data_IF_053720019393
#
_entry.id   IF_053720019393
#
_cell.length_a   1.000
_cell.length_b   1.000
_cell.length_c   1.000
_cell.angle_alpha   90.00
_cell.angle_beta   90.00
_cell.angle_gamma   90.00
#
_symmetry.space_group_name_H-M   'P 1'
#
loop_
_entity.id
_entity.type
_entity.pdbx_description
1 polymer ?
#
# COMPACT_ATOMS: atom_id res chain seq x y z
N UNK A 1 56.59 -1.68 -5.86
CA UNK A 1 55.21 -1.65 -5.86
C UNK A 1 55.02 -3.03 -7.42
N UNK A 2 54.27 -3.78 -6.35
CA UNK A 2 53.72 -5.14 -6.89
C UNK A 2 53.12 -5.08 -8.23
N UNK A 3 53.82 -6.13 -9.52
CA UNK A 3 53.16 -6.01 -10.84
C UNK A 3 51.20 -6.31 -10.91
N UNK A 4 51.02 -6.91 -9.47
CA UNK A 4 49.44 -6.99 -9.61
C UNK A 4 48.66 -5.79 -9.74
N UNK A 5 49.37 -4.17 -9.35
CA UNK A 5 48.53 -3.47 -9.15
C UNK A 5 48.70 -2.42 -10.52
N UNK A 6 49.67 -2.90 -11.11
CA UNK A 6 49.93 -1.97 -12.69
C UNK A 6 48.56 -3.22 -13.39
N UNK A 7 48.62 -4.12 -13.27
CA UNK A 7 47.71 -4.79 -13.88
C UNK A 7 46.02 -4.67 -14.05
N UNK A 8 45.70 -4.33 -12.51
CA UNK A 8 44.52 -3.66 -12.07
C UNK A 8 44.35 -2.37 -12.84
N UNK A 9 45.24 -1.69 -12.78
CA UNK A 9 45.18 0.13 -13.10
C UNK A 9 45.30 -0.44 -14.49
N UNK A 10 45.52 -0.92 -15.50
CA UNK A 10 45.67 -0.92 -16.83
C UNK A 10 44.08 -1.61 -17.38
N UNK A 11 43.64 -2.99 -16.92
CA UNK A 11 42.47 -3.46 -17.02
C UNK A 11 41.14 -2.19 -16.61
N UNK A 12 41.56 -1.23 -15.57
CA UNK A 12 40.43 -0.11 -15.12
C UNK A 12 40.60 0.76 -16.14
N UNK A 13 42.15 1.37 -17.29
CA UNK A 13 41.90 2.15 -17.80
C UNK A 13 41.03 1.65 -19.25
N UNK A 14 42.04 0.56 -19.39
CA UNK A 14 41.50 -0.07 -20.70
C UNK A 14 39.25 0.30 -20.61
N UNK A 15 39.00 -0.47 -19.65
CA UNK A 15 37.13 -0.61 -19.34
C UNK A 15 36.78 1.08 -19.11
N UNK A 16 37.24 2.10 -18.81
CA UNK A 16 36.93 3.11 -18.77
C UNK A 16 37.16 3.70 -20.31
N UNK A 17 37.95 3.58 -21.03
CA UNK A 17 38.66 4.53 -22.52
C UNK A 17 37.60 3.44 -23.22
N UNK A 18 37.04 1.92 -23.24
CA UNK A 18 36.09 1.34 -23.83
C UNK A 18 34.27 1.91 -23.68
N UNK A 19 34.27 2.05 -22.23
CA UNK A 19 33.18 2.60 -21.93
C UNK A 19 32.39 4.27 -22.53
N UNK A 20 33.67 5.08 -22.88
CA UNK A 20 33.51 6.02 -23.49
C UNK A 20 33.38 6.75 -25.20
N UNK A 21 34.05 4.98 -26.00
CA UNK A 21 34.17 4.95 -26.94
C UNK A 21 32.98 4.36 -27.33
N UNK A 22 32.01 3.49 -26.64
CA UNK A 22 30.66 3.04 -27.30
C UNK A 22 29.31 3.81 -27.65
N UNK A 23 28.96 4.45 -28.74
CA UNK A 23 27.98 5.06 -28.77
C UNK A 23 26.94 5.00 -28.32
N UNK A 24 26.06 6.34 -27.82
CA UNK A 24 25.36 6.30 -26.64
C UNK A 24 23.83 5.94 -27.13
N UNK A 25 23.83 4.45 -26.97
CA UNK A 25 22.46 3.85 -27.22
C UNK A 25 21.77 3.94 -26.12
N UNK A 26 20.66 4.50 -26.16
CA UNK A 26 19.55 4.43 -25.04
C UNK A 26 19.53 3.09 -24.78
N UNK A 27 19.74 2.50 -23.12
CA UNK A 27 19.33 1.26 -22.70
C UNK A 27 17.87 1.40 -22.98
N UNK A 28 17.20 0.23 -23.46
CA UNK A 28 16.41 0.03 -24.08
C UNK A 28 15.29 -0.21 -22.58
N UNK A 29 13.95 0.42 -22.84
CA UNK A 29 13.18 0.40 -21.78
C UNK A 29 12.89 -0.84 -20.51
N UNK A 30 13.01 -2.59 -21.42
CA UNK A 30 13.21 -3.65 -20.67
C UNK A 30 13.96 -3.62 -19.58
N UNK A 31 15.43 -3.18 -20.16
CA UNK A 31 16.56 -2.93 -19.36
C UNK A 31 15.99 -2.09 -17.82
N UNK A 32 15.13 -1.31 -18.23
CA UNK A 32 14.95 -0.21 -17.18
C UNK A 32 13.81 -0.84 -16.27
N UNK A 33 13.28 -1.34 -16.75
CA UNK A 33 12.30 -2.25 -16.01
C UNK A 33 11.98 -2.92 -15.02
N UNK A 34 14.02 -4.09 -15.91
CA UNK A 34 14.24 -5.08 -15.00
C UNK A 34 15.06 -4.94 -13.64
N UNK A 35 15.82 -3.15 -14.30
CA UNK A 35 16.57 -2.79 -13.27
C UNK A 35 15.87 -2.22 -12.19
N UNK A 36 14.44 -1.68 -12.35
CA UNK A 36 13.80 -1.58 -11.27
C UNK A 36 12.87 -2.36 -10.60
N UNK A 37 12.40 -3.48 -11.42
CA UNK A 37 12.41 -4.90 -10.94
C UNK A 37 13.53 -5.18 -9.59
N UNK A 38 14.57 -5.65 -10.26
CA UNK A 38 15.40 -6.31 -9.67
C UNK A 38 15.87 -4.91 -7.89
N UNK A 39 16.12 -3.82 -8.42
CA UNK A 39 16.16 -2.70 -7.44
C UNK A 39 14.89 -2.31 -6.85
N UNK A 40 13.81 -2.72 -6.59
CA UNK A 40 12.73 -2.78 -5.71
C UNK A 40 12.66 -4.08 -4.89
N UNK A 41 13.54 -5.03 -5.56
CA UNK A 41 13.89 -6.69 -4.70
C UNK A 41 14.73 -7.13 -3.95
N UNK A 42 15.55 -5.69 -3.84
CA UNK A 42 16.71 -6.15 -3.19
C UNK A 42 17.24 -5.76 -2.00
N UNK A 43 16.24 -4.74 -1.63
CA UNK A 43 16.59 -4.05 -0.06
C UNK A 43 15.76 -4.68 1.29
N UNK A 44 16.90 -5.11 1.99
CA UNK A 44 16.06 -5.64 3.44
C UNK A 44 15.07 -6.31 3.95
N UNK A 45 15.41 -7.13 5.06
CA UNK A 45 14.20 -7.46 6.45
C UNK A 45 13.44 -8.44 5.63
N UNK A 46 12.81 -8.79 4.73
CA UNK A 46 11.55 -9.46 4.12
C UNK A 46 12.59 -10.83 3.30
N UNK A 47 13.82 -10.82 3.72
CA UNK A 47 14.31 -11.98 2.83
C UNK A 47 14.16 -13.37 2.67
N UNK A 48 13.56 -13.84 3.94
CA UNK A 48 12.65 -15.00 3.94
C UNK A 48 11.54 -15.00 3.18
N UNK A 49 10.49 -14.05 3.77
CA UNK A 49 9.48 -13.80 3.05
C UNK A 49 9.23 -13.83 1.45
N UNK A 50 10.01 -13.04 0.76
CA UNK A 50 10.45 -12.57 -0.58
C UNK A 50 10.66 -14.09 -1.28
N UNK A 51 11.70 -14.56 -0.81
CA UNK A 51 11.80 -16.08 -1.34
C UNK A 51 10.87 -17.09 -1.07
N UNK A 52 9.76 -17.19 -0.67
CA UNK A 52 8.82 -18.08 -0.36
C UNK A 52 6.81 -17.36 -1.14
N UNK A 53 6.82 -15.78 -1.33
CA UNK A 53 6.09 -15.37 -1.62
C UNK A 53 6.03 -14.97 -3.52
N UNK A 54 7.49 -14.42 -3.44
CA UNK A 54 7.30 -13.73 -4.93
C UNK A 54 7.22 -14.85 -6.05
N UNK A 55 7.64 -16.42 -6.47
CA UNK A 55 6.69 -16.95 -7.24
C UNK A 55 5.53 -17.19 -7.38
N UNK A 56 4.45 -16.86 -6.91
CA UNK A 56 3.10 -16.73 -6.61
C UNK A 56 2.35 -15.38 -7.45
N UNK A 57 3.46 -14.48 -6.73
CA UNK A 57 2.88 -13.05 -6.61
C UNK A 57 2.96 -12.48 -8.12
N UNK A 58 4.42 -12.92 -8.50
CA UNK A 58 4.63 -12.87 -10.09
C UNK A 58 3.85 -13.30 -11.02
N UNK A 59 3.41 -14.70 -10.70
CA UNK A 59 2.58 -15.19 -11.71
C UNK A 59 1.38 -14.73 -11.58
N UNK A 60 0.40 -14.44 -10.89
CA UNK A 60 -0.67 -13.49 -10.87
C UNK A 60 -0.27 -12.41 -11.83
N UNK A 61 0.33 -11.76 -11.24
CA UNK A 61 0.88 -10.37 -11.58
C UNK A 61 1.04 -10.20 -13.36
N UNK A 62 1.99 -11.40 -13.45
CA UNK A 62 1.77 -11.97 -15.26
C UNK A 62 1.03 -12.05 -15.61
N UNK A 63 -0.11 -12.79 -15.24
CA UNK A 63 -1.22 -12.99 -15.41
C UNK A 63 -2.60 -11.86 -15.70
N UNK A 64 -2.20 -11.05 -15.04
CA UNK A 64 -2.97 -9.83 -14.78
C UNK A 64 -2.44 -8.67 -15.86
N UNK A 65 -1.35 -8.72 -16.49
CA UNK A 65 -0.59 -8.02 -17.16
C UNK A 65 0.17 -6.79 -16.91
N UNK A 66 0.00 -6.94 -15.10
CA UNK A 66 0.67 -5.77 -14.09
C UNK A 66 1.65 -5.85 -13.89
N UNK A 67 2.75 -4.92 -13.91
CA UNK A 67 4.24 -4.71 -13.42
C UNK A 67 4.32 -4.83 -11.79
N UNK A 68 5.69 -5.38 -11.97
CA UNK A 68 6.09 -5.55 -10.18
C UNK A 68 6.41 -3.78 -9.99
N UNK A 69 5.97 -3.59 -8.92
CA UNK A 69 6.11 -2.03 -8.74
C UNK A 69 4.96 -1.35 -9.22
N UNK A 70 3.85 -1.76 -9.85
CA UNK A 70 3.01 -0.96 -10.42
C UNK A 70 2.48 -0.35 -8.90
N UNK A 71 1.72 0.90 -9.21
CA UNK A 71 1.26 1.80 -8.27
C UNK A 71 0.14 0.95 -7.40
N UNK A 72 0.06 0.83 -6.15
CA UNK A 72 -0.71 -0.28 -5.32
C UNK A 72 -2.16 0.96 -4.83
N UNK A 73 -3.19 0.70 -4.76
CA UNK A 73 -4.33 0.88 -4.20
C UNK A 73 -5.13 -0.69 -3.17
N UNK A 74 -5.16 0.06 -1.57
CA UNK A 74 -5.93 -0.93 -0.91
C UNK A 74 -7.00 -0.41 -0.34
N UNK A 75 -8.05 -1.51 -0.23
CA UNK A 75 -9.34 -0.84 0.46
C UNK A 75 -10.12 -1.84 1.23
N UNK A 76 -10.53 -1.58 2.33
CA UNK A 76 -11.00 -1.83 3.41
C UNK A 76 -12.58 -1.75 3.04
N UNK A 77 -13.64 -2.89 3.47
CA UNK A 77 -14.60 -2.90 4.25
C UNK A 77 -15.01 -3.62 5.55
N UNK A 78 -14.80 -2.66 6.72
CA UNK A 78 -14.76 -3.69 7.69
C UNK A 78 -16.00 -4.23 8.31
N UNK A 79 -17.35 -3.88 8.02
CA UNK A 79 -18.60 -4.69 8.42
C UNK A 79 -17.88 -6.36 7.72
N UNK A 80 -17.74 -6.31 6.50
CA UNK A 80 -17.40 -7.30 5.26
C UNK A 80 -16.18 -8.22 6.05
N UNK A 81 -15.25 -7.53 6.91
CA UNK A 81 -13.98 -8.12 7.18
C UNK A 81 -12.84 -8.23 6.23
N UNK A 82 -13.26 -7.76 5.60
CA UNK A 82 -12.40 -7.69 3.77
C UNK A 82 -11.78 -6.63 3.58
N UNK A 83 -10.32 -6.99 2.83
CA UNK A 83 -9.05 -5.78 2.13
C UNK A 83 -9.45 -6.45 0.97
N UNK A 84 -8.77 -5.42 -0.14
CA UNK A 84 -9.24 -5.45 -1.64
C UNK A 84 -7.67 -4.93 -1.79
N UNK A 85 -7.12 -5.41 -2.68
CA UNK A 85 -5.74 -5.22 -3.12
C UNK A 85 -6.00 -4.86 -4.33
N UNK A 86 -5.29 -3.37 -4.76
CA UNK A 86 -5.61 -3.18 -6.64
C UNK A 86 -4.46 -2.57 -7.17
N UNK A 87 -3.94 -3.06 -8.03
CA UNK A 87 -2.67 -2.31 -8.87
C UNK A 87 -3.00 -2.19 -10.12
N UNK A 88 -2.49 -0.54 -10.37
CA UNK A 88 -2.23 0.04 -11.54
C UNK A 88 -1.78 -0.71 -12.86
N UNK A 89 -3.06 -1.03 -13.80
CA UNK A 89 -2.41 -1.48 -15.20
C UNK A 89 -2.23 0.10 -15.91
N UNK A 90 -2.52 -0.24 -17.48
CA UNK A 90 -1.87 0.61 -18.26
C UNK A 90 -2.80 2.07 -18.21
N UNK A 91 -4.13 1.65 -17.89
CA UNK A 91 -5.01 2.81 -17.39
C UNK A 91 -5.91 3.03 -16.37
N UNK A 92 -6.22 1.71 -15.51
CA UNK A 92 -7.31 1.59 -14.47
C UNK A 92 -6.50 0.65 -13.65
N UNK A 93 -6.92 0.67 -12.23
CA UNK A 93 -6.24 0.10 -11.14
C UNK A 93 -7.43 -1.41 -11.39
N UNK A 94 -6.91 -2.73 -11.58
CA UNK A 94 -7.53 -4.40 -11.25
C UNK A 94 -7.34 -4.74 -9.52
N UNK A 95 -8.53 -5.09 -9.46
CA UNK A 95 -8.18 -6.15 -8.04
C UNK A 95 -7.44 -7.27 -8.29
N UNK A 96 -6.37 -7.40 -7.65
CA UNK A 96 -5.66 -8.51 -8.09
C UNK A 96 -5.56 -9.80 -6.98
N UNK A 97 -6.18 -9.42 -5.56
CA UNK A 97 -6.15 -9.60 -4.15
C UNK A 97 -7.47 -9.21 -3.34
N UNK A 98 -8.00 -10.13 -2.65
CA UNK A 98 -8.16 -10.14 -1.47
C UNK A 98 -8.27 -10.81 -0.35
N UNK A 99 -8.01 -10.42 0.81
CA UNK A 99 -7.45 -10.29 1.91
C UNK A 99 -8.34 -10.62 2.94
N UNK A 100 -8.61 -11.95 3.79
CA UNK A 100 -9.74 -11.60 4.80
C UNK A 100 -8.96 -11.20 6.27
N UNK A 101 -10.07 -10.93 7.26
CA UNK A 101 -9.35 -10.27 8.59
C UNK A 101 -9.48 -11.62 9.46
N UNK A 102 -8.63 -11.72 10.11
CA UNK A 102 -8.45 -13.01 11.31
C UNK A 102 -9.88 -12.99 12.09
N UNK A 103 -10.32 -14.58 12.18
CA UNK A 103 -11.43 -14.63 13.09
C UNK A 103 -11.10 -14.43 14.09
N UNK A 104 -11.93 -13.48 15.17
CA UNK A 104 -11.77 -13.41 16.50
C UNK A 104 -12.66 -15.24 16.62
N UNK A 105 -11.81 -15.76 17.22
CA UNK A 105 -12.15 -17.51 17.63
C UNK A 105 -13.50 -17.58 18.42
N UNK A 106 -14.59 -17.81 17.84
CA UNK A 106 -15.67 -17.09 18.43
C UNK A 106 -16.29 -17.81 20.21
N UNK A 107 -14.81 -18.58 20.37
CA UNK A 107 -15.18 -19.44 21.78
C UNK A 107 -14.35 -19.00 22.86
N UNK A 108 -13.55 -18.16 22.47
CA UNK A 108 -12.59 -17.68 23.55
C UNK A 108 -13.63 -16.36 24.40
N UNK A 109 -14.03 -16.48 25.56
CA UNK A 109 -14.62 -15.67 26.25
C UNK A 109 -14.35 -14.56 26.99
N UNK A 110 -12.44 -14.55 26.62
CA UNK A 110 -11.73 -13.61 26.87
C UNK A 110 -11.71 -12.44 25.96
N UNK A 111 -12.57 -12.40 24.70
CA UNK A 111 -12.02 -11.95 23.64
C UNK A 111 -13.10 -9.77 23.92
N UNK A 112 -13.02 -9.60 25.38
CA UNK A 112 -13.26 -8.47 25.99
C UNK A 112 -11.72 -7.39 25.26
N UNK A 113 -11.27 -7.91 24.03
CA UNK A 113 -10.57 -6.86 23.75
C UNK A 113 -11.27 -6.09 22.65
N UNK A 114 -11.93 -4.89 22.94
CA UNK A 114 -12.98 -4.29 22.17
C UNK A 114 -11.82 -3.66 21.05
N UNK A 115 -11.67 -4.42 19.92
CA UNK A 115 -10.55 -4.54 18.75
C UNK A 115 -10.85 -3.09 18.14
N UNK A 116 -10.00 -1.96 19.08
CA UNK A 116 -9.76 -0.82 17.79
C UNK A 116 -10.17 -1.09 16.31
N UNK A 117 -10.51 -1.54 15.77
CA UNK A 117 -10.78 -1.50 13.92
C UNK A 117 -10.27 0.27 14.19
N UNK A 118 -9.56 0.53 12.95
CA UNK A 118 -9.68 2.11 12.12
C UNK A 118 -10.97 2.36 11.84
N UNK A 119 -11.27 3.24 12.41
CA UNK A 119 -12.51 4.26 11.83
C UNK A 119 -12.74 4.61 10.38
N UNK A 120 -13.50 4.35 9.63
CA UNK A 120 -13.74 4.54 8.36
C UNK A 120 -13.51 5.65 7.87
N UNK A 121 -12.31 5.92 6.52
CA UNK A 121 -11.75 7.10 6.37
C UNK A 121 -10.84 7.06 5.13
N UNK A 122 -9.79 7.87 4.97
CA UNK A 122 -8.58 8.13 4.36
C UNK A 122 -7.58 7.58 4.85
N UNK A 123 -6.74 6.64 4.77
CA UNK A 123 -5.26 6.56 5.27
C UNK A 123 -4.16 6.72 4.37
N UNK A 124 -2.76 6.87 4.57
CA UNK A 124 -1.73 6.85 3.54
C UNK A 124 -0.85 5.15 4.30
N UNK A 125 0.31 4.99 3.47
CA UNK A 125 1.09 4.23 4.12
C UNK A 125 2.44 4.81 2.81
N UNK A 126 3.05 5.12 3.81
CA UNK A 126 4.84 5.65 3.34
C UNK A 126 6.07 4.40 3.63
N UNK A 127 6.89 4.89 3.12
CA UNK A 127 8.29 3.92 3.25
C UNK A 127 8.38 3.43 5.07
N UNK A 128 8.52 4.75 5.48
CA UNK A 128 8.61 4.74 7.28
C UNK A 128 7.52 3.88 7.81
N UNK A 129 6.42 3.89 7.12
CA UNK A 129 5.22 3.17 7.56
C UNK A 129 5.56 1.49 7.97
N UNK A 130 6.52 1.00 6.90
CA UNK A 130 6.63 -0.03 6.97
C UNK A 130 7.88 -0.81 8.23
N UNK A 131 6.86 -2.03 8.64
CA UNK A 131 7.98 -2.88 9.75
C UNK A 131 8.24 -4.07 9.42
N UNK A 132 9.59 -4.41 8.58
CA UNK A 132 9.11 -6.30 7.78
C UNK A 132 9.29 -7.08 9.31
N UNK A 133 10.38 -6.14 10.13
CA UNK A 133 10.36 -7.33 11.84
C UNK A 133 9.42 -7.20 12.73
N UNK A 134 8.04 -7.05 13.23
CA UNK A 134 7.75 -6.78 13.86
C UNK A 134 7.07 -7.66 14.57
N UNK A 135 7.24 -7.97 16.06
CA UNK A 135 6.26 -8.81 16.86
C UNK A 135 5.32 -9.71 16.32
N UNK A 136 4.57 -8.46 15.37
CA UNK A 136 3.02 -9.05 14.77
C UNK A 136 3.43 -9.94 13.29
N UNK A 137 4.84 -10.05 13.31
CA UNK A 137 5.14 -10.99 11.79
C UNK A 137 5.59 -9.72 10.90
N UNK A 138 5.00 -9.34 10.15
CA UNK A 138 5.28 -7.58 9.63
C UNK A 138 3.84 -6.53 9.73
N UNK A 139 4.25 -5.25 9.75
CA UNK A 139 3.39 -4.78 9.85
C UNK A 139 3.14 -2.97 8.82
N UNK A 140 2.23 -2.50 8.27
CA UNK A 140 1.99 -1.58 7.24
C UNK A 140 1.15 -0.39 8.70
N UNK A 141 1.97 0.95 8.92
CA UNK A 141 1.44 1.28 9.71
C UNK A 141 0.17 2.68 8.85
N UNK A 142 -0.87 2.74 9.01
CA UNK A 142 -1.77 3.58 8.55
C UNK A 142 -2.05 5.19 9.42
N UNK A 143 -1.91 6.17 8.38
CA UNK A 143 -1.66 7.09 8.69
C UNK A 143 -3.21 8.00 7.82
N UNK A 144 -3.66 8.63 9.17
CA UNK A 144 -5.08 9.42 8.48
C UNK A 144 -4.42 10.51 7.85
N UNK A 145 -5.60 10.47 6.86
CA UNK A 145 -5.61 12.31 6.06
C UNK A 145 -5.63 13.17 7.27
N UNK A 146 -4.94 13.98 7.24
CA UNK A 146 -4.82 15.41 7.52
C UNK A 146 -6.05 15.79 7.53
N UNK A 147 -6.68 16.51 8.46
CA UNK A 147 -7.61 17.53 8.22
C UNK A 147 -7.61 18.99 7.95
N UNK A 148 -7.67 19.66 6.64
CA UNK A 148 -6.57 21.10 6.46
C UNK A 148 -7.43 22.11 7.59
N UNK A 149 -8.46 22.40 8.20
CA UNK A 149 -9.21 22.94 9.10
C UNK A 149 -8.86 22.68 10.47
N UNK A 150 -8.07 21.29 10.91
CA UNK A 150 -7.80 20.86 12.26
C UNK A 150 -6.81 22.14 13.45
N UNK A 151 -7.85 22.10 14.30
CA UNK A 151 -6.36 23.50 15.15
C UNK A 151 -5.48 23.15 14.60
N UNK A 152 -4.33 24.03 14.92
CA UNK A 152 -2.62 23.16 15.09
C UNK A 152 -2.85 22.81 16.82
N UNK A 153 -3.46 22.59 17.52
CA UNK A 153 -3.63 21.99 18.54
C UNK A 153 -2.64 20.14 18.43
N UNK A 154 -1.49 20.63 18.72
CA UNK A 154 -1.29 19.36 19.20
C UNK A 154 -0.98 18.06 20.37
N UNK A 155 -2.51 18.08 20.13
CA UNK A 155 -2.90 17.05 21.15
C UNK A 155 -1.88 15.98 20.49
N UNK A 156 -0.86 15.65 20.47
CA UNK A 156 0.14 14.60 20.44
C UNK A 156 -0.21 13.37 21.72
N UNK A 157 -1.20 13.37 22.34
CA UNK A 157 -2.08 12.41 23.32
C UNK A 157 -2.55 11.37 23.32
N UNK A 158 -1.65 10.76 22.90
CA UNK A 158 -2.18 8.68 22.51
C UNK A 158 -3.40 8.61 21.27
N UNK A 159 -3.18 9.51 20.26
CA UNK A 159 -3.84 9.24 19.17
C UNK A 159 -3.04 7.46 19.13
N UNK A 160 -4.21 6.73 18.97
CA UNK A 160 -4.14 4.83 18.69
C UNK A 160 -3.78 5.28 17.30
N UNK A 161 -2.16 4.30 17.20
CA UNK A 161 -1.67 4.12 16.18
C UNK A 161 -2.41 2.84 15.25
N UNK A 162 -3.11 2.91 13.88
CA UNK A 162 -3.58 1.63 13.18
C UNK A 162 -2.34 1.37 12.63
N UNK A 163 -2.59 -0.17 12.09
CA UNK A 163 -1.84 -0.81 11.39
C UNK A 163 -2.23 -2.23 10.40
N UNK A 164 -2.07 -2.52 9.93
CA UNK A 164 -1.76 -3.74 8.85
C UNK A 164 -1.27 -5.19 9.45
N UNK A 165 -1.41 -5.71 10.15
CA UNK A 165 -0.17 -6.70 10.83
C UNK A 165 -1.13 -8.22 10.32
N UNK A 166 0.51 -9.46 10.43
CA UNK A 166 0.22 -10.73 10.96
C UNK A 166 -0.25 -10.88 12.22
N UNK A 167 0.14 -12.55 12.35
CA UNK A 167 -0.09 -12.99 13.40
C UNK A 167 -1.29 -13.14 14.28
N UNK A 168 -2.48 -12.83 13.39
CA UNK A 168 -3.75 -12.62 13.47
C UNK A 168 -4.08 -12.41 15.47
N UNK A 169 -2.88 -11.07 16.05
CA UNK A 169 -2.25 -10.66 17.28
C UNK A 169 -3.61 -9.60 17.38
N UNK A 170 -3.57 -9.15 19.12
CA UNK A 170 -4.51 -8.26 19.61
C UNK A 170 -4.00 -7.10 19.73
N UNK A 171 -3.45 -6.26 18.18
CA UNK A 171 -2.86 -5.10 18.72
C UNK A 171 -4.08 -4.60 17.94
N UNK A 172 -4.10 -2.86 18.56
CA UNK A 172 -5.30 -1.68 17.13
C UNK A 172 -4.20 -1.85 15.55
N UNK A 173 -5.73 -2.07 15.27
CA UNK A 173 -5.58 -2.32 13.47
C UNK A 173 -6.51 -3.15 12.86
N UNK A 174 -5.82 -3.79 12.07
CA UNK A 174 -6.32 -5.15 11.18
C UNK A 174 -5.26 -6.13 10.69
N UNK A 175 -5.83 -7.47 11.62
CA UNK A 175 -5.30 -8.50 11.43
C UNK A 175 -5.27 -9.40 10.30
N UNK A 176 -4.34 -9.58 9.37
CA UNK A 176 -4.36 -10.67 8.50
C UNK A 176 -3.96 -12.35 9.03
N UNK A 177 -4.22 -13.31 7.97
CA UNK A 177 -2.97 -13.91 7.83
C UNK A 177 -1.66 -13.94 7.12
N UNK A 178 -0.66 -14.34 7.74
CA UNK A 178 0.97 -14.42 7.88
C UNK A 178 1.01 -13.84 5.94
N UNK A 179 0.42 -15.26 5.23
CA UNK A 179 0.89 -15.11 3.82
C UNK A 179 0.12 -14.01 3.14
N UNK A 180 -0.84 -13.62 3.46
CA UNK A 180 -1.74 -12.71 2.80
C UNK A 180 -1.05 -11.22 3.35
N UNK A 181 -0.82 -10.57 4.88
CA UNK A 181 0.20 -9.93 5.09
C UNK A 181 1.63 -9.69 4.24
N UNK A 182 1.95 -10.77 3.99
CA UNK A 182 3.50 -10.71 3.52
C UNK A 182 3.53 -10.45 2.10
N UNK A 183 2.17 -10.89 1.29
CA UNK A 183 2.30 -10.39 -0.58
C UNK A 183 1.82 -9.08 0.06
N UNK A 184 0.87 -8.69 0.56
CA UNK A 184 0.29 -6.89 0.72
C UNK A 184 1.47 -5.95 1.21
N UNK A 185 2.57 -6.67 1.83
CA UNK A 185 4.06 -6.05 2.21
C UNK A 185 4.86 -5.67 1.37
N UNK A 186 5.02 -7.38 0.22
CA UNK A 186 6.19 -6.67 -0.83
C UNK A 186 5.35 -5.80 -2.03
N UNK A 187 4.22 -6.18 -2.31
CA UNK A 187 3.48 -5.25 -3.18
C UNK A 187 3.41 -4.14 -2.62
N UNK A 188 3.07 -3.37 -1.71
CA UNK A 188 3.27 -1.98 -1.04
C UNK A 188 5.11 -1.44 -1.28
N UNK A 189 5.59 -2.04 -0.65
CA UNK A 189 7.55 -2.02 -0.51
C UNK A 189 8.02 -1.68 -2.16
N UNK A 190 7.37 -2.88 -3.20
CA UNK A 190 7.77 -2.55 -4.06
C UNK A 190 7.02 -0.99 -5.18
N UNK A 191 5.61 -0.66 -4.74
CA UNK A 191 5.32 0.03 -5.13
C UNK A 191 6.08 1.57 -4.85
N UNK A 192 6.53 1.55 -3.65
CA UNK A 192 6.65 2.36 -2.47
C UNK A 192 8.71 2.98 -3.41
N UNK A 193 9.20 1.84 -3.66
CA UNK A 193 10.52 1.63 -4.00
C UNK A 193 10.77 2.03 -5.74
N UNK A 194 9.26 1.77 -6.25
CA UNK A 194 9.08 2.16 -7.95
C UNK A 194 8.99 3.44 -8.24
N UNK A 195 8.23 4.16 -6.74
CA UNK A 195 8.38 5.87 -6.94
C UNK A 195 6.59 5.93 -6.90
N UNK A 196 6.19 5.15 -6.33
CA UNK A 196 4.99 5.58 -5.81
C UNK A 196 5.08 6.35 -4.37
N UNK A 197 4.89 7.83 -3.99
CA UNK A 197 5.17 8.65 -2.95
C UNK A 197 4.59 8.52 -1.74
N UNK A 198 3.32 7.70 -1.65
CA UNK A 198 2.38 6.81 -0.75
C UNK A 198 1.12 6.15 -1.56
N UNK A 199 1.08 5.25 -0.58
CA UNK A 199 -0.56 4.09 -1.28
C UNK A 199 -1.57 4.38 -0.81
N UNK A 200 -2.44 4.73 -1.26
CA UNK A 200 -3.89 5.41 -0.59
C UNK A 200 -4.64 4.36 0.25
N UNK A 201 -5.02 4.22 0.97
CA UNK A 201 -5.64 3.20 2.26
C UNK A 201 -7.15 3.87 2.27
N UNK A 202 -8.42 3.63 1.51
CA UNK A 202 -9.56 3.83 1.89
C UNK A 202 -10.51 2.61 2.55
N UNK A 203 -10.69 3.16 3.96
CA UNK A 203 -11.49 2.09 4.82
C UNK A 203 -13.18 2.50 5.17
N UNK A 204 -14.12 2.11 4.78
CA UNK A 204 -15.19 1.71 4.42
C UNK A 204 -16.10 0.93 5.87
N UNK A 205 -17.09 1.30 5.92
CA UNK A 205 -18.06 0.29 6.44
C UNK A 205 -18.74 -1.23 5.66
N UNK A 206 -18.95 -0.57 4.21
CA UNK A 206 -20.04 -1.47 3.83
C UNK A 206 -19.44 -0.87 2.24
N UNK A 207 -19.78 -1.97 1.15
CA UNK A 207 -19.92 -1.17 0.26
C UNK A 207 -21.43 -0.53 -0.11
N UNK A 208 -21.05 1.07 -0.89
CA UNK A 208 -22.88 1.18 -1.29
C UNK A 208 -23.13 0.72 -2.58
N UNK A 209 -24.26 0.21 -2.84
CA UNK A 209 -24.81 0.55 -4.09
C UNK A 209 -25.04 1.61 -4.57
N UNK A 210 -24.74 1.77 -5.76
CA UNK A 210 -24.87 3.38 -6.13
C UNK A 210 -25.84 3.40 -7.43
N UNK A 211 -27.19 2.59 -7.32
CA UNK A 211 -28.51 2.74 -7.30
C UNK A 211 -29.22 2.95 -6.40
N UNK A 212 -28.52 3.19 -5.11
CA UNK A 212 -29.24 3.51 -4.11
C UNK A 212 -29.65 4.66 -3.17
N UNK A 213 -30.49 5.80 -3.93
CA UNK A 213 -30.47 6.98 -3.45
C UNK A 213 -30.77 7.17 -1.55
N UNK A 214 -30.74 6.08 -1.03
CA UNK A 214 -30.96 6.02 0.47
C UNK A 214 -29.33 6.37 0.96
N UNK A 215 -28.55 5.98 0.28
CA UNK A 215 -27.42 5.21 0.69
C UNK A 215 -26.45 6.38 0.30
N UNK A 216 -26.83 7.54 -0.51
CA UNK A 216 -26.11 8.79 -1.05
C UNK A 216 -26.79 9.66 0.08
N UNK A 217 -27.96 9.86 0.85
CA UNK A 217 -28.31 10.61 1.73
C UNK A 217 -27.86 10.59 2.92
N UNK A 218 -27.37 9.57 3.36
CA UNK A 218 -26.79 8.92 5.22
C UNK A 218 -25.37 10.07 5.33
N UNK A 219 -24.93 9.95 3.95
CA UNK A 219 -23.41 10.51 3.91
C UNK A 219 -23.67 11.92 3.18
N UNK A 220 -24.29 12.25 3.17
CA UNK A 220 -25.02 13.85 2.58
C UNK A 220 -25.30 14.61 4.48
N UNK A 221 -25.53 13.71 5.47
CA UNK A 221 -25.92 14.50 6.48
C UNK A 221 -24.49 14.51 6.97
N UNK A 222 -24.51 15.88 7.71
CA UNK A 222 -23.21 16.03 9.34
C UNK A 222 -23.30 14.98 10.12
N UNK A 223 -24.10 14.28 10.14
CA UNK A 223 -24.12 13.29 11.39
C UNK A 223 -23.50 11.94 11.05
N UNK A 224 -23.01 11.67 10.22
CA UNK A 224 -21.79 10.91 9.36
C UNK A 224 -20.84 10.44 10.25
N UNK A 225 -20.16 9.71 10.91
CA UNK A 225 -19.01 10.00 11.37
C UNK A 225 -17.58 10.09 10.43
N UNK A 226 -17.43 9.64 9.15
CA UNK A 226 -16.74 10.43 8.17
C UNK A 226 -17.33 11.07 7.08
N UNK A 227 -18.34 11.95 6.70
CA UNK A 227 -18.83 12.46 6.10
C UNK A 227 -18.08 12.82 4.72
N UNK A 228 -18.57 12.92 3.73
CA UNK A 228 -18.34 13.00 2.07
C UNK A 228 -17.28 11.45 1.96
N UNK A 229 -17.05 10.41 3.09
CA UNK A 229 -16.15 9.46 2.69
C UNK A 229 -16.77 8.55 1.34
N UNK A 230 -18.42 8.81 0.77
CA UNK A 230 -18.57 7.73 -0.27
C UNK A 230 -18.68 8.24 -1.44
N UNK A 231 -18.86 9.62 -1.12
CA UNK A 231 -18.30 10.58 -2.73
C UNK A 231 -16.52 10.00 -2.88
N UNK A 232 -15.92 10.04 -2.06
CA UNK A 232 -14.67 9.06 -2.73
C UNK A 232 -14.28 8.22 -3.29
N UNK A 233 -15.44 6.91 -2.53
CA UNK A 233 -16.50 5.53 -2.83
C UNK A 233 -16.33 5.82 -4.39
N UNK A 234 -17.41 6.46 -4.50
CA UNK A 234 -18.52 6.50 -5.88
C UNK A 234 -17.46 6.95 -6.82
N UNK A 235 -16.41 8.14 -6.36
CA UNK A 235 -15.25 8.59 -7.86
C UNK A 235 -14.19 7.40 -7.85
N UNK A 236 -14.01 6.63 -7.08
CA UNK A 236 -13.60 5.23 -7.28
C UNK A 236 -14.22 4.19 -8.36
N UNK A 237 -15.68 3.87 -7.90
CA UNK A 237 -16.09 3.12 -8.48
C UNK A 237 -16.62 3.54 -9.79
N UNK A 238 -16.68 4.48 -10.44
CA UNK A 238 -16.50 5.00 -11.65
C UNK A 238 -15.53 5.24 -12.68
N UNK A 239 -14.02 5.21 -11.97
CA UNK A 239 -13.13 5.55 -13.03
C UNK A 239 -11.94 4.37 -12.52
N UNK A 240 -12.28 3.71 -11.47
CA UNK A 240 -11.35 2.22 -11.13
C UNK A 240 -9.80 3.00 -11.44
N UNK A 241 -9.84 4.24 -10.34
CA UNK A 241 -8.38 5.65 -10.56
C UNK A 241 -8.60 5.65 -8.88
N UNK A 242 -8.05 5.38 -8.18
CA UNK A 242 -8.25 6.38 -6.59
C UNK A 242 -8.01 8.07 -7.17
N UNK A 243 -9.29 8.64 -6.26
CA UNK A 243 -9.15 9.76 -6.68
C UNK A 243 -7.92 10.28 -5.63
N UNK A 244 -8.13 11.58 -5.82
CA UNK A 244 -7.21 12.55 -4.76
C UNK A 244 -8.70 13.07 -3.87
N UNK A 245 -8.13 13.30 -2.59
CA UNK A 245 -8.54 13.62 -1.80
C UNK A 245 -7.94 14.37 -0.82
N UNK A 246 -9.02 15.47 -0.26
CA UNK A 246 -8.37 16.24 0.59
C UNK A 246 -9.62 16.53 2.34
N UNK A 247 -9.36 16.65 3.28
CA UNK A 247 -10.04 16.80 4.24
C UNK A 247 -10.15 18.10 4.98
N UNK A 248 -11.64 18.79 5.17
CA UNK A 248 -11.76 20.03 5.60
C UNK A 248 -12.83 20.07 6.18
N UNK A 249 -13.02 20.68 7.36
CA UNK A 249 -13.80 20.60 8.34
C UNK A 249 -14.47 19.25 8.86
N UNK A 250 -14.21 18.19 9.13
CA UNK A 250 -14.17 16.94 9.41
C UNK A 250 -14.49 16.36 8.19
N UNK A 251 -15.05 16.84 6.62
CA UNK A 251 -15.17 16.19 5.36
C UNK A 251 -14.38 16.18 4.92
N UNK A 252 -14.91 14.51 4.13
CA UNK A 252 -13.84 14.49 2.64
C UNK A 252 -14.31 15.24 1.75
N UNK A 253 -13.38 15.34 0.79
CA UNK A 253 -13.58 16.43 -0.67
C UNK A 253 -12.86 15.48 -1.53
N UNK A 254 -13.21 15.13 -2.78
CA UNK A 254 -12.86 14.24 -4.08
C UNK A 254 -12.34 15.64 -4.74
N UNK A 255 -10.74 15.74 -5.04
CA UNK A 255 -10.19 16.97 -5.36
C UNK A 255 -10.45 16.78 -7.29
N UNK A 256 -10.56 17.42 -8.13
CA UNK A 256 -10.62 17.51 -9.65
C UNK A 256 -8.87 17.23 -10.15
N UNK A 257 -9.46 15.68 -10.90
CA UNK A 257 -7.42 15.11 -11.30
C UNK A 257 -7.38 15.90 -12.23
N UNK A 258 -6.47 16.41 -11.80
CA UNK A 258 -5.16 17.42 -12.93
C UNK A 258 -4.97 16.38 -13.96
#
# INVERSE_FOLDING_TARGET
>A
MRARTYAILTIIALGAAGYFALPYTPVPDYVHAFTARVSALTGFGADRIRSRVLPDMEKRLNEAGIAVGAPVYLRVFTADQKLQVWLRGDTRYSEIQDAGFCASDADDTSANATFQTPPPGVYRIRRDDLSPNSPSHVELNLTPLPDDDAPSTNDAAAAISYSLHGNCSDIAGISLKNDDIEQIYLLVDAALRAGQQSVPVHIFEKPRDMDDSLALTEDATNNSPAPGLYDVYAAFERTRIPPDVSKSNGRYHVDPAN
#
